data_IF_794669517683
#
_entry.id   IF_794669517683
#
_cell.length_a   1.000
_cell.length_b   1.000
_cell.length_c   1.000
_cell.angle_alpha   90.00
_cell.angle_beta   90.00
_cell.angle_gamma   90.00
#
_symmetry.space_group_name_H-M   'P 1'
#
loop_
_entity.id
_entity.type
_entity.pdbx_description
1 polymer ?
#
# COMPACT_ATOMS: atom_id res chain seq x y z
N UNK A 1 9.61 2.19 33.96
CA UNK A 1 10.15 3.25 35.00
C UNK A 1 8.71 3.09 35.83
N UNK A 2 8.55 3.79 36.76
CA UNK A 2 7.37 3.99 37.63
C UNK A 2 7.02 5.85 36.99
N UNK A 3 5.87 5.72 37.14
CA UNK A 3 5.04 7.09 36.99
C UNK A 3 4.21 7.84 37.40
N UNK A 4 4.68 9.03 38.84
CA UNK A 4 3.11 9.43 39.39
C UNK A 4 2.27 10.07 38.71
N UNK A 5 1.10 9.25 38.27
CA UNK A 5 -0.07 9.91 37.26
C UNK A 5 -0.37 11.44 38.02
N UNK A 6 -1.58 12.21 37.33
CA UNK A 6 -2.27 13.03 37.90
C UNK A 6 -3.19 12.94 38.78
N UNK A 7 -3.70 11.62 39.35
CA UNK A 7 -4.31 11.05 40.73
C UNK A 7 -2.80 10.79 41.66
N UNK A 8 -1.98 11.39 41.21
CA UNK A 8 -0.96 10.92 42.46
C UNK A 8 -0.38 9.53 42.47
N UNK A 9 -1.19 8.75 41.56
CA UNK A 9 -0.97 7.06 41.84
C UNK A 9 0.51 6.67 41.29
N UNK A 10 1.45 6.13 41.90
CA UNK A 10 2.75 5.48 40.68
C UNK A 10 2.14 4.32 40.04
N UNK A 11 2.40 4.26 38.69
CA UNK A 11 2.23 3.29 37.93
C UNK A 11 3.34 2.67 37.19
N UNK A 12 3.81 1.67 36.87
CA UNK A 12 4.55 1.24 35.80
C UNK A 12 4.39 1.32 34.41
N UNK A 13 5.32 2.26 33.60
CA UNK A 13 5.68 2.64 32.85
C UNK A 13 6.57 1.99 31.87
N UNK A 14 6.21 2.02 30.24
CA UNK A 14 7.45 1.50 29.52
C UNK A 14 7.50 3.02 28.25
N UNK A 15 8.62 3.25 27.81
CA UNK A 15 9.46 4.24 26.66
C UNK A 15 9.35 3.30 25.30
N UNK A 16 8.54 3.43 24.32
CA UNK A 16 9.30 2.99 23.21
C UNK A 16 10.39 3.59 22.69
N UNK A 17 11.21 2.39 22.43
CA UNK A 17 12.72 3.04 22.39
C UNK A 17 12.60 3.53 20.68
N UNK A 18 11.57 3.62 19.42
CA UNK A 18 11.68 4.26 18.52
C UNK A 18 10.81 5.82 18.60
N UNK A 19 9.59 5.76 18.90
CA UNK A 19 8.87 7.08 19.07
C UNK A 19 9.23 7.87 20.16
N UNK A 20 9.81 7.42 21.42
CA UNK A 20 10.00 7.67 22.39
C UNK A 20 8.68 8.28 23.12
N UNK A 21 7.36 7.45 23.39
CA UNK A 21 6.09 7.16 23.65
C UNK A 21 6.02 6.76 24.92
N UNK A 22 5.84 7.17 25.95
CA UNK A 22 5.90 6.66 27.07
C UNK A 22 4.36 5.67 27.41
N UNK A 23 4.42 4.53 27.53
CA UNK A 23 3.20 3.52 27.73
C UNK A 23 2.55 2.97 28.89
N UNK A 24 1.41 3.07 29.12
CA UNK A 24 1.30 2.59 30.30
C UNK A 24 1.06 1.32 30.73
N UNK A 25 1.81 0.55 31.43
CA UNK A 25 0.95 -0.76 31.57
C UNK A 25 0.14 -0.81 32.39
N UNK A 26 -0.43 -1.73 31.85
CA UNK A 26 -2.17 -1.87 32.66
C UNK A 26 -1.39 -2.94 33.68
N UNK A 27 -1.99 -2.81 35.27
CA UNK A 27 -1.51 -3.42 36.07
C UNK A 27 -2.74 -4.48 36.67
N UNK A 28 -3.93 -5.14 36.26
CA UNK A 28 -5.03 -5.23 36.66
C UNK A 28 -4.90 -6.68 36.29
N UNK A 29 -4.29 -7.19 34.55
CA UNK A 29 -4.73 -8.30 34.10
C UNK A 29 -3.35 -8.98 32.88
N UNK A 30 -3.05 -8.37 32.25
CA UNK A 30 -1.98 -8.64 31.01
C UNK A 30 -1.08 -7.24 30.83
N UNK A 31 -0.36 -6.90 31.50
CA UNK A 31 0.08 -5.56 31.05
C UNK A 31 1.30 -5.27 29.97
N UNK A 32 1.51 -6.27 29.32
CA UNK A 32 2.57 -6.19 28.08
C UNK A 32 1.53 -6.05 26.64
N UNK A 33 0.49 -5.78 26.76
CA UNK A 33 -0.93 -6.00 25.66
C UNK A 33 -0.64 -4.68 25.27
N UNK A 34 -0.61 -3.67 26.18
CA UNK A 34 -0.50 -2.14 25.42
C UNK A 34 0.91 -1.50 24.72
N UNK A 35 2.10 -2.46 25.08
CA UNK A 35 3.37 -2.08 24.62
C UNK A 35 3.08 -3.21 23.30
N UNK A 36 2.36 -4.23 23.06
CA UNK A 36 2.57 -5.33 21.79
C UNK A 36 1.91 -4.31 20.59
N UNK A 37 0.41 -3.57 21.36
CA UNK A 37 -0.17 -3.11 20.34
C UNK A 37 0.86 -2.02 19.75
N UNK A 38 1.32 -0.91 20.46
CA UNK A 38 1.89 -0.10 20.13
C UNK A 38 2.84 -0.15 19.38
N UNK A 39 3.94 -1.55 19.44
CA UNK A 39 5.11 -2.39 18.62
C UNK A 39 4.43 -2.62 17.65
N UNK A 40 3.74 -2.98 17.36
CA UNK A 40 3.27 -3.28 15.45
C UNK A 40 3.18 -2.42 15.05
N UNK A 41 2.28 -0.96 15.34
CA UNK A 41 1.51 -0.01 14.84
C UNK A 41 2.62 1.42 15.22
N UNK A 42 3.43 0.93 15.62
CA UNK A 42 4.29 2.25 15.72
C UNK A 42 5.18 2.69 14.59
N UNK A 43 4.83 3.96 14.37
CA UNK A 43 4.88 4.98 12.91
C UNK A 43 6.34 4.76 13.00
N UNK A 44 7.08 5.09 13.96
CA UNK A 44 8.69 4.94 13.54
C UNK A 44 9.61 3.83 13.62
N UNK A 45 8.73 2.78 14.11
CA UNK A 45 9.34 1.55 13.96
C UNK A 45 10.00 1.02 12.73
N UNK A 46 11.47 0.74 12.55
CA UNK A 46 11.52 -0.08 10.74
C UNK A 46 10.88 -1.20 10.35
N UNK A 47 10.38 -2.19 11.73
CA UNK A 47 9.99 -3.07 11.03
C UNK A 47 8.31 -2.75 10.98
N UNK A 48 7.96 -1.20 10.70
CA UNK A 48 6.50 -1.26 10.33
C UNK A 48 6.47 -0.46 9.17
N UNK A 49 7.89 -0.14 8.61
CA UNK A 49 8.03 0.66 7.16
C UNK A 49 6.89 0.23 6.15
N UNK A 50 6.62 -1.01 5.53
CA UNK A 50 5.70 -1.35 4.92
C UNK A 50 4.51 -1.16 5.15
N UNK A 51 4.12 -1.15 5.97
CA UNK A 51 2.48 -0.62 6.98
C UNK A 51 2.43 1.02 6.33
N UNK A 52 3.52 1.53 6.81
CA UNK A 52 3.36 3.57 6.80
C UNK A 52 3.91 3.80 5.73
N UNK A 53 4.61 3.35 4.65
CA UNK A 53 4.81 3.34 3.34
C UNK A 53 3.49 3.35 2.10
N UNK A 54 2.74 2.37 2.80
CA UNK A 54 1.75 1.87 1.54
C UNK A 54 0.46 3.37 1.51
N UNK A 55 0.71 4.07 2.47
CA UNK A 55 -0.09 5.49 2.14
C UNK A 55 0.67 6.63 1.70
N UNK A 56 2.25 6.44 1.22
CA UNK A 56 2.26 7.50 0.30
C UNK A 56 2.59 7.22 -1.08
N UNK A 57 1.80 8.13 -1.89
CA UNK A 57 1.47 8.00 -3.62
C UNK A 57 3.02 8.90 -3.64
N UNK A 58 3.49 8.10 -4.76
CA UNK A 58 4.70 8.36 -5.58
C UNK A 58 4.79 9.60 -6.56
N UNK A 59 5.81 10.82 -5.60
CA UNK A 59 5.88 11.96 -6.78
C UNK A 59 5.94 11.81 -8.61
N UNK A 60 5.64 12.53 -9.56
CA UNK A 60 5.77 12.04 -10.55
C UNK A 60 6.13 13.48 -11.35
N UNK A 61 6.72 14.02 -12.39
CA UNK A 61 7.33 15.54 -12.46
C UNK A 61 6.93 15.08 -13.93
N UNK A 62 5.84 15.94 -14.30
CA UNK A 62 5.62 15.75 -15.49
C UNK A 62 5.76 16.90 -16.44
N UNK A 63 7.02 16.77 -17.66
CA UNK A 63 7.78 18.33 -17.88
C UNK A 63 6.71 18.06 -19.63
N UNK A 64 5.66 19.39 -19.52
CA UNK A 64 5.50 19.92 -20.88
C UNK A 64 6.04 20.67 -21.58
N UNK A 65 6.51 20.58 -22.41
CA UNK A 65 7.05 21.70 -23.59
C UNK A 65 6.38 22.73 -23.23
N UNK A 66 7.42 23.61 -22.87
CA UNK A 66 6.99 25.44 -22.54
C UNK A 66 6.49 25.74 -21.02
N UNK A 67 5.94 24.78 -20.00
CA UNK A 67 4.85 25.06 -18.43
C UNK A 67 6.11 24.75 -17.71
N UNK A 68 6.37 25.25 -16.68
CA UNK A 68 7.24 25.08 -15.03
C UNK A 68 6.72 23.48 -14.83
N UNK A 69 7.40 22.92 -14.24
CA UNK A 69 7.45 21.51 -13.65
C UNK A 69 6.28 21.41 -12.79
N UNK A 70 5.65 21.23 -13.31
CA UNK A 70 3.86 20.76 -12.51
C UNK A 70 4.02 19.54 -11.29
N UNK A 71 4.32 19.72 -9.92
CA UNK A 71 4.51 18.38 -9.58
C UNK A 71 3.09 17.81 -9.61
N UNK A 72 3.06 15.97 -9.83
CA UNK A 72 1.81 15.25 -10.00
C UNK A 72 1.84 13.92 -9.26
N UNK A 73 1.25 13.97 -8.36
CA UNK A 73 0.95 12.67 -7.54
C UNK A 73 0.54 11.52 -8.54
N UNK A 74 1.57 10.46 -8.66
CA UNK A 74 1.01 9.74 -9.52
C UNK A 74 0.77 8.30 -8.56
N UNK A 75 -0.84 8.11 -8.80
CA UNK A 75 -1.13 7.12 -8.33
C UNK A 75 -1.83 5.96 -8.70
N UNK A 76 -1.07 4.93 -9.14
CA UNK A 76 -1.04 3.27 -9.47
C UNK A 76 -3.13 3.34 -9.15
N UNK A 77 -3.87 3.17 -10.74
CA UNK A 77 -5.29 3.27 -10.64
C UNK A 77 -5.53 1.91 -10.88
N UNK A 78 -5.34 0.43 -10.09
CA UNK A 78 -5.85 -0.96 -10.76
C UNK A 78 -7.10 -1.02 -11.61
N UNK A 79 -8.72 -0.04 -11.11
CA UNK A 79 -9.59 0.13 -11.88
C UNK A 79 -9.01 0.05 -13.34
N UNK A 80 -8.74 1.61 -13.20
CA UNK A 80 -8.30 2.48 -14.88
C UNK A 80 -7.58 1.23 -15.56
N UNK A 81 -6.63 0.84 -15.36
CA UNK A 81 -5.66 -0.06 -15.70
C UNK A 81 -6.31 -1.65 -16.13
N UNK A 82 -7.14 -2.09 -15.60
CA UNK A 82 -8.01 -3.21 -15.50
C UNK A 82 -9.41 -2.67 -16.67
N UNK A 83 -9.61 -1.84 -16.74
CA UNK A 83 -10.66 -1.41 -17.69
C UNK A 83 -9.68 -1.30 -19.17
N UNK A 84 -8.83 -0.61 -19.26
CA UNK A 84 -7.82 -0.48 -20.35
C UNK A 84 -7.25 -1.90 -20.98
N UNK A 85 -6.97 -2.76 -20.00
CA UNK A 85 -6.98 -4.14 -20.70
C UNK A 85 -8.15 -5.01 -21.01
N UNK A 86 -9.42 -4.70 -20.53
CA UNK A 86 -10.58 -5.58 -21.10
C UNK A 86 -11.05 -4.68 -22.59
N UNK A 87 -10.41 -3.19 -22.50
CA UNK A 87 -11.00 -2.73 -23.80
C UNK A 87 -10.00 -3.19 -24.87
N UNK A 88 -9.14 -3.54 -24.53
CA UNK A 88 -7.88 -4.12 -25.61
C UNK A 88 -8.13 -4.88 -26.02
N UNK A 89 -8.75 -5.90 -24.91
CA UNK A 89 -8.90 -7.70 -25.44
C UNK A 89 -10.37 -7.37 -26.20
N UNK A 90 -11.45 -6.99 -25.92
CA UNK A 90 -12.67 -6.63 -26.20
C UNK A 90 -12.91 -5.92 -28.01
N UNK A 91 -12.38 -4.84 -27.76
CA UNK A 91 -12.23 -3.77 -28.72
C UNK A 91 -11.28 -4.32 -29.85
N UNK A 92 -10.33 -5.08 -29.84
CA UNK A 92 -8.81 -5.68 -30.27
C UNK A 92 -9.10 -6.92 -30.76
N UNK A 93 -10.23 -7.66 -30.57
CA UNK A 93 -11.13 -9.12 -30.27
C UNK A 93 -9.87 -9.80 -30.43
N UNK A 94 -8.43 -9.82 -29.15
CA UNK A 94 -7.73 -10.53 -28.92
C UNK A 94 -8.08 -12.30 -28.00
N UNK A 95 -7.73 -12.93 -28.40
CA UNK A 95 -7.89 -13.96 -27.59
C UNK A 95 -7.55 -13.83 -26.20
N UNK A 96 -8.18 -13.97 -25.11
CA UNK A 96 -7.58 -13.64 -23.76
C UNK A 96 -6.66 -14.36 -23.10
N UNK A 97 -5.81 -15.71 -23.78
CA UNK A 97 -5.07 -16.14 -23.69
C UNK A 97 -3.61 -15.60 -24.13
N UNK A 98 -3.53 -14.57 -24.89
CA UNK A 98 -2.60 -13.81 -24.91
C UNK A 98 -2.14 -12.70 -24.15
N UNK A 99 -2.86 -12.53 -22.85
CA UNK A 99 -2.58 -12.06 -21.34
C UNK A 99 -1.30 -12.98 -21.28
N UNK A 100 -0.83 -14.68 -20.91
CA UNK A 100 -0.05 -15.21 -20.81
C UNK A 100 0.68 -15.58 -21.75
N UNK A 101 1.05 -14.15 -22.86
CA UNK A 101 1.86 -14.50 -23.62
C UNK A 101 3.59 -14.15 -23.39
N UNK A 102 4.19 -14.25 -23.09
CA UNK A 102 5.59 -13.83 -22.63
C UNK A 102 5.93 -12.45 -23.10
N UNK A 103 6.21 -12.06 -24.16
CA UNK A 103 6.48 -11.13 -25.27
C UNK A 103 5.12 -9.51 -24.79
N UNK A 104 4.03 -10.10 -24.18
CA UNK A 104 2.77 -9.40 -23.53
C UNK A 104 3.40 -8.75 -22.32
N UNK A 105 4.02 -10.03 -21.49
CA UNK A 105 4.03 -10.01 -19.94
C UNK A 105 5.23 -8.88 -20.21
N UNK A 106 5.97 -9.27 -20.91
CA UNK A 106 7.72 -8.47 -20.75
C UNK A 106 7.34 -7.22 -20.70
N UNK A 107 6.97 -6.69 -22.12
CA UNK A 107 6.14 -5.08 -22.58
C UNK A 107 5.87 -4.82 -21.02
N UNK A 108 4.51 -5.77 -20.93
CA UNK A 108 3.84 -4.58 -19.31
C UNK A 108 4.87 -4.72 -18.16
N UNK A 109 5.84 -5.59 -17.88
CA UNK A 109 6.93 -5.47 -17.25
C UNK A 109 7.82 -4.09 -17.27
N UNK A 110 8.11 -4.16 -18.69
CA UNK A 110 9.07 -2.80 -18.35
C UNK A 110 8.22 -1.31 -18.53
N UNK A 111 7.06 -1.32 -18.88
CA UNK A 111 5.96 0.11 -18.77
C UNK A 111 6.06 0.11 -17.21
N UNK A 112 5.62 -0.92 -16.21
CA UNK A 112 5.17 -1.23 -14.90
C UNK A 112 5.52 -2.13 -14.39
N UNK A 113 6.55 -2.46 -13.72
CA UNK A 113 6.83 -4.08 -13.09
C UNK A 113 6.27 -4.68 -11.72
N UNK A 114 5.28 -3.32 -11.07
CA UNK A 114 4.54 -3.50 -10.29
C UNK A 114 2.64 -4.37 -10.65
N UNK A 115 2.48 -4.05 -12.17
CA UNK A 115 1.10 -4.13 -12.51
C UNK A 115 1.27 -5.92 -12.50
N UNK A 116 0.51 -6.49 -11.86
CA UNK A 116 -0.28 -8.03 -11.94
C UNK A 116 -0.85 -7.87 -12.90
N UNK A 117 -0.92 -8.68 -13.93
CA UNK A 117 -1.34 -9.23 -14.80
C UNK A 117 -2.91 -10.15 -14.52
N UNK A 118 -3.95 -10.20 -14.47
CA UNK A 118 -5.00 -11.04 -14.82
C UNK A 118 -4.87 -12.30 -15.02
N UNK A 119 -4.80 -13.38 -14.92
CA UNK A 119 -5.37 -15.11 -15.99
C UNK A 119 -6.64 -14.64 -16.90
N UNK A 120 -6.02 -15.24 -17.93
CA UNK A 120 -6.90 -15.45 -18.96
C UNK A 120 -8.40 -15.56 -18.41
N UNK A 121 -8.50 -16.25 -17.26
CA UNK A 121 -10.09 -16.99 -16.96
C UNK A 121 -10.84 -15.58 -16.08
N UNK A 122 -10.18 -14.61 -15.29
CA UNK A 122 -10.37 -13.53 -14.66
C UNK A 122 -11.01 -12.31 -15.60
N UNK A 123 -9.96 -12.29 -16.83
CA UNK A 123 -10.54 -11.62 -17.97
C UNK A 123 -11.93 -11.80 -18.96
N UNK A 124 -12.04 -13.20 -19.15
CA UNK A 124 -13.08 -13.94 -19.54
C UNK A 124 -14.63 -13.75 -18.87
N UNK A 125 -14.20 -13.87 -17.58
CA UNK A 125 -15.49 -13.46 -16.28
C UNK A 125 -15.96 -11.74 -16.30
N UNK A 126 -14.85 -11.54 -15.99
CA UNK A 126 -15.16 -9.63 -16.23
C UNK A 126 -15.51 -9.13 -17.05
N UNK A 127 -14.93 -9.41 -18.53
CA UNK A 127 -15.35 -8.98 -20.32
C UNK A 127 -16.76 -9.20 -19.77
N UNK A 128 -17.44 -10.74 -20.02
CA UNK A 128 -18.86 -10.82 -19.66
C UNK A 128 -19.64 -9.66 -19.11
N UNK A 129 -19.02 -8.99 -18.12
CA UNK A 129 -19.82 -7.79 -17.43
C UNK A 129 -19.52 -6.59 -18.71
N UNK A 130 -18.98 -6.49 -19.58
CA UNK A 130 -18.29 -5.03 -19.73
C UNK A 130 -19.37 -4.66 -21.75
N UNK A 131 -20.00 -6.07 -21.76
CA UNK A 131 -21.10 -5.99 -22.65
C UNK A 131 -22.41 -5.29 -22.22
#
# INVERSE_FOLDING_TARGET
MWIVEDDGVERKSFECFYCKTILKAKTDRNGTSNMNKHWKNCKLNPDNEEKNDKKQAKLNFKKEPNVEISVQTWKQDDARIKRALLCLFTIGELSFKYVEHEAFIEYTNVLNSRVILPSRHKISRDGGTFT
#
